data_IF_181323795444
#
_entry.id   IF_181323795444
#
_cell.length_a   1.000
_cell.length_b   1.000
_cell.length_c   1.000
_cell.angle_alpha   90.00
_cell.angle_beta   90.00
_cell.angle_gamma   90.00
#
_symmetry.space_group_name_H-M   'P 1'
#
loop_
_entity.id
_entity.type
_entity.pdbx_description
1 polymer ?
#
# COMPACT_ATOMS: atom_id res chain seq x y z
N UNK A 1 -14.47 6.15 -19.05
CA UNK A 1 -15.17 5.49 -17.98
C UNK A 1 -14.22 4.75 -17.63
N UNK A 2 -13.92 5.29 -16.02
CA UNK A 2 -13.26 4.29 -15.32
C UNK A 2 -11.67 3.93 -16.03
N UNK A 3 -11.03 4.10 -15.19
CA UNK A 3 -9.68 3.06 -14.61
C UNK A 3 -8.78 3.55 -13.42
N UNK A 4 -8.14 3.14 -12.37
CA UNK A 4 -7.08 3.07 -11.67
C UNK A 4 -6.52 1.20 -11.32
N UNK A 5 -5.10 1.16 -11.77
CA UNK A 5 -4.63 -0.01 -11.52
C UNK A 5 -2.98 -0.06 -11.84
N UNK A 6 -2.70 0.60 -10.53
CA UNK A 6 -0.75 0.60 -10.49
C UNK A 6 -0.35 -1.18 -10.32
N UNK A 7 0.67 -1.86 -10.53
CA UNK A 7 1.01 -3.05 -10.20
C UNK A 7 1.57 -2.77 -8.36
N UNK A 8 0.93 -3.36 -8.44
CA UNK A 8 1.66 -3.47 -6.64
C UNK A 8 1.99 -5.14 -6.79
N UNK A 9 2.90 -5.81 -6.53
CA UNK A 9 3.32 -7.51 -6.52
C UNK A 9 3.07 -8.04 -7.28
N UNK A 10 3.89 -8.85 -7.92
CA UNK A 10 4.11 -9.56 -9.49
C UNK A 10 4.17 -10.74 -8.25
N UNK A 11 3.26 -11.45 -8.58
CA UNK A 11 2.99 -12.99 -8.56
C UNK A 11 3.41 -14.07 -9.53
N UNK A 12 4.72 -14.31 -9.73
CA UNK A 12 5.41 -15.18 -10.88
C UNK A 12 7.00 -15.23 -10.74
N UNK A 13 7.28 -15.89 -10.32
CA UNK A 13 8.42 -16.68 -10.44
C UNK A 13 9.12 -16.24 -12.19
N UNK A 14 9.83 -15.31 -12.36
CA UNK A 14 10.13 -15.53 -13.76
C UNK A 14 10.32 -14.17 -13.99
N UNK A 15 11.16 -13.22 -13.99
CA UNK A 15 11.96 -12.23 -14.35
C UNK A 15 13.51 -11.66 -13.54
N UNK A 16 14.17 -11.90 -14.54
CA UNK A 16 15.94 -11.86 -14.07
C UNK A 16 15.98 -11.06 -13.04
N UNK A 17 15.98 -11.48 -11.85
CA UNK A 17 17.22 -10.47 -10.69
C UNK A 17 18.57 -10.07 -10.93
N UNK A 18 19.06 -9.88 -12.15
CA UNK A 18 20.14 -8.99 -12.22
C UNK A 18 20.23 -7.41 -12.18
N UNK A 19 20.33 -7.38 -11.08
CA UNK A 19 21.04 -5.79 -10.20
C UNK A 19 20.89 -5.70 -9.22
N UNK A 20 20.35 -6.02 -8.27
CA UNK A 20 19.97 -5.87 -6.84
C UNK A 20 20.60 -6.99 -5.87
N UNK A 21 22.15 -6.96 -6.13
CA UNK A 21 22.73 -7.88 -4.98
C UNK A 21 22.67 -7.16 -3.59
N UNK A 22 22.11 -7.45 -2.53
CA UNK A 22 22.37 -7.22 -0.93
C UNK A 22 20.83 -6.48 -0.86
N UNK A 23 19.83 -6.55 -1.57
CA UNK A 23 18.45 -5.99 -1.20
C UNK A 23 17.31 -6.88 -0.40
N UNK A 24 17.09 -6.98 0.73
CA UNK A 24 16.14 -7.90 1.26
C UNK A 24 14.43 -7.55 0.87
N UNK A 25 13.83 -8.76 -0.05
CA UNK A 25 12.76 -8.33 -0.79
C UNK A 25 11.63 -9.09 0.19
N UNK A 26 10.55 -8.62 0.67
CA UNK A 26 9.49 -8.92 1.16
C UNK A 26 8.46 -9.03 0.09
N UNK A 27 7.95 -10.01 0.13
CA UNK A 27 6.65 -10.66 -0.92
C UNK A 27 5.31 -10.10 -0.67
N UNK A 28 4.45 -10.12 -1.30
CA UNK A 28 3.38 -9.11 -1.45
C UNK A 28 2.23 -10.25 -2.47
N UNK A 29 0.90 -10.04 -1.97
CA UNK A 29 0.03 -10.37 -2.48
C UNK A 29 -1.63 -9.24 -2.85
N UNK A 30 -1.67 -8.71 -3.73
CA UNK A 30 -2.88 -8.06 -3.69
C UNK A 30 -4.39 -9.03 -4.37
N UNK A 31 -5.81 -8.54 -3.50
CA UNK A 31 -6.98 -9.29 -3.32
C UNK A 31 -7.16 -8.87 -4.36
N UNK A 32 -6.89 -8.86 -5.85
CA UNK A 32 -7.81 -8.22 -6.97
C UNK A 32 -8.82 -9.75 -7.87
N UNK A 33 -9.82 -9.97 -8.19
CA UNK A 33 -10.31 -10.99 -8.15
C UNK A 33 -9.78 -11.83 -9.26
N UNK A 34 -8.85 -11.21 -10.33
CA UNK A 34 -7.63 -12.19 -11.06
C UNK A 34 -6.98 -13.14 -10.06
N UNK A 35 -6.65 -12.47 -9.25
CA UNK A 35 -5.87 -13.25 -7.95
C UNK A 35 -7.26 -14.47 -7.59
N UNK A 36 -7.82 -14.14 -7.34
CA UNK A 36 -8.59 -15.23 -6.63
C UNK A 36 -9.73 -14.39 -5.66
N UNK A 37 -9.46 -12.52 -5.63
CA UNK A 37 -10.35 -12.36 -5.20
C UNK A 37 -10.13 -12.08 -3.24
N UNK A 38 -10.95 -11.28 -2.46
CA UNK A 38 -10.92 -11.17 -0.75
C UNK A 38 -10.60 -12.80 -0.43
N UNK A 39 -9.94 -13.45 -0.11
CA UNK A 39 -10.50 -14.94 0.26
C UNK A 39 -9.51 -15.37 1.09
N UNK A 40 -9.37 -15.67 1.92
CA UNK A 40 -8.30 -16.40 2.82
C UNK A 40 -7.14 -17.80 2.47
N UNK A 41 -8.49 -18.57 1.24
CA UNK A 41 -6.88 -19.37 0.93
C UNK A 41 -6.23 -18.91 -0.32
N UNK A 42 -6.07 -17.73 -1.12
CA UNK A 42 -5.12 -16.84 -1.42
C UNK A 42 -4.10 -16.14 -0.73
N UNK A 43 -4.53 -15.72 0.66
CA UNK A 43 -3.06 -15.42 1.52
C UNK A 43 -2.67 -16.92 2.09
N UNK A 44 -3.25 -17.74 2.46
CA UNK A 44 -2.79 -19.39 2.75
C UNK A 44 -1.75 -20.17 1.62
N UNK A 45 -2.51 -20.12 0.88
CA UNK A 45 -1.25 -20.32 -0.64
C UNK A 45 -0.29 -19.77 -0.69
N UNK A 46 -0.49 -18.00 -0.57
CA UNK A 46 1.01 -17.29 -0.86
C UNK A 46 2.11 -17.37 0.66
N UNK A 47 1.62 -17.63 1.71
CA UNK A 47 1.77 -18.35 2.88
C UNK A 47 2.83 -19.57 2.68
N UNK A 48 1.94 -20.87 1.95
CA UNK A 48 2.50 -21.88 1.65
C UNK A 48 4.01 -21.40 0.70
N UNK A 49 3.76 -21.11 -0.37
CA UNK A 49 4.46 -20.77 -1.61
C UNK A 49 5.74 -19.75 -1.34
N UNK A 50 5.69 -18.76 -0.05
CA UNK A 50 6.78 -17.98 0.91
C UNK A 50 7.76 -19.22 1.47
N UNK A 51 6.84 -20.32 2.35
CA UNK A 51 7.61 -21.03 3.12
C UNK A 51 8.45 -20.17 4.29
N UNK A 52 9.42 -20.35 4.85
CA UNK A 52 9.85 -19.94 5.72
C UNK A 52 10.51 -18.41 6.45
N UNK A 53 10.37 -17.93 4.93
CA UNK A 53 10.79 -16.36 4.57
C UNK A 53 10.76 -15.70 5.87
N UNK A 54 11.51 -14.75 6.78
CA UNK A 54 11.79 -14.18 7.58
C UNK A 54 10.28 -13.04 7.43
N UNK A 55 10.10 -12.34 8.70
CA UNK A 55 9.30 -11.22 8.84
C UNK A 55 7.68 -11.52 8.20
N UNK A 56 7.16 -10.69 7.86
CA UNK A 56 5.64 -10.39 7.48
C UNK A 56 5.74 -9.93 5.95
N UNK A 57 4.73 -10.82 5.76
CA UNK A 57 3.95 -11.01 3.96
C UNK A 57 3.26 -9.66 4.14
N UNK A 58 2.86 -8.87 3.07
CA UNK A 58 1.51 -8.14 2.69
C UNK A 58 0.90 -8.84 2.25
N UNK A 59 -0.31 -8.38 2.64
CA UNK A 59 -1.72 -8.93 1.89
C UNK A 59 -2.29 -7.14 1.66
N UNK A 60 -2.33 -6.78 0.24
CA UNK A 60 -3.51 -5.74 0.12
C UNK A 60 -4.72 -6.49 -0.60
N UNK A 61 -5.68 -5.73 0.10
CA UNK A 61 -7.05 -5.49 0.13
C UNK A 61 -6.65 -4.91 -1.62
N UNK A 62 -8.28 -4.84 -2.23
CA UNK A 62 -8.42 -4.93 -4.00
C UNK A 62 -8.23 -3.48 -4.08
N UNK A 63 -7.32 -3.25 -5.16
CA UNK A 63 -6.85 -1.94 -5.85
C UNK A 63 -8.02 -1.96 -7.37
N UNK A 64 -8.48 -3.25 -7.56
CA UNK A 64 -10.03 -2.76 -8.59
C UNK A 64 -10.95 -2.73 -7.42
N UNK A 65 -11.20 -1.65 -7.50
CA UNK A 65 -12.80 -0.91 -6.57
C UNK A 65 -14.07 -0.99 -7.33
N UNK A 66 -14.14 -0.41 -9.31
CA UNK A 66 -14.99 0.18 -9.71
C UNK A 66 -15.56 1.61 -9.49
N UNK A 67 -14.33 2.35 -8.32
CA UNK A 67 -14.27 3.58 -8.54
C UNK A 67 -13.86 4.34 -9.30
N UNK A 68 -14.10 5.77 -9.44
CA UNK A 68 -13.62 6.82 -10.56
C UNK A 68 -12.63 7.53 -10.16
N UNK A 69 -11.79 7.57 -10.23
CA UNK A 69 -11.29 9.26 -9.76
C UNK A 69 -10.61 9.39 -11.34
N UNK A 70 -10.23 10.65 -11.45
CA UNK A 70 -9.50 11.53 -12.31
C UNK A 70 -7.53 11.09 -11.99
N UNK A 71 -6.81 9.97 -12.55
CA UNK A 71 -6.10 10.42 -13.04
C UNK A 71 -5.25 11.26 -13.91
N UNK A 72 -4.30 11.91 -13.91
CA UNK A 72 -2.98 12.29 -14.99
C UNK A 72 -2.26 11.30 -15.70
N UNK A 73 -1.74 10.32 -15.48
CA UNK A 73 -1.18 9.46 -15.83
C UNK A 73 -2.10 8.50 -17.04
N UNK A 74 -1.37 8.50 -18.07
CA UNK A 74 -1.64 7.50 -19.08
C UNK A 74 -2.13 6.38 -18.79
N UNK A 75 -3.02 5.43 -19.13
CA UNK A 75 -3.51 4.47 -18.84
C UNK A 75 -3.61 3.67 -20.15
N UNK A 76 -2.30 2.60 -19.71
CA UNK A 76 -2.13 1.86 -20.54
C UNK A 76 -2.43 0.43 -19.97
N UNK A 77 -2.94 -0.32 -20.11
CA UNK A 77 -3.43 -1.90 -19.93
C UNK A 77 -1.91 -2.82 -19.86
N UNK A 78 -2.23 -3.37 -18.22
CA UNK A 78 -0.64 -4.46 -18.05
C UNK A 78 -0.54 -5.19 -18.69
N UNK A 79 -1.16 -5.69 -19.22
CA UNK A 79 -1.13 -6.93 -20.14
C UNK A 79 -2.66 -6.76 -21.33
N UNK A 80 -2.33 -7.22 -22.49
CA UNK A 80 -3.44 -7.38 -23.81
C UNK A 80 -4.91 -8.24 -23.20
N UNK A 81 -4.68 -9.46 -22.52
CA UNK A 81 -5.87 -10.14 -21.83
C UNK A 81 -6.74 -9.86 -21.26
N UNK A 82 -6.38 -8.55 -20.41
CA UNK A 82 -7.21 -7.42 -19.69
C UNK A 82 -8.11 -7.23 -20.63
N UNK A 83 -7.97 -6.57 -22.04
CA UNK A 83 -9.55 -6.40 -22.87
C UNK A 83 -10.53 -7.30 -22.81
N UNK A 84 -10.18 -8.76 -23.16
CA UNK A 84 -11.50 -9.73 -23.45
C UNK A 84 -11.91 -9.81 -22.15
N UNK A 85 -10.94 -10.16 -20.63
CA UNK A 85 -11.57 -10.16 -19.93
C UNK A 85 -11.19 -9.25 -18.46
N UNK A 86 -11.37 -8.16 -18.32
CA UNK A 86 -11.28 -6.79 -17.34
C UNK A 86 -11.69 -7.47 -16.02
N UNK A 87 -10.55 -7.26 -14.62
CA UNK A 87 -10.81 -7.29 -14.14
C UNK A 87 -12.52 -7.10 -13.15
N UNK A 88 -12.89 -7.87 -12.32
CA UNK A 88 -14.27 -7.34 -11.72
C UNK A 88 -13.78 -6.62 -10.10
N UNK A 89 -14.40 -5.27 -10.29
CA UNK A 89 -14.56 -4.53 -9.36
C UNK A 89 -14.62 -5.37 -7.59
N UNK A 90 -14.26 -5.32 -7.15
CA UNK A 90 -14.32 -5.91 -5.16
C UNK A 90 -13.83 -4.88 -4.71
N UNK A 91 -14.67 -4.64 -3.33
CA UNK A 91 -14.66 -3.55 -1.98
C UNK A 91 -14.79 -4.66 -0.96
N UNK A 92 -14.06 -3.72 0.27
CA UNK A 92 -14.11 -4.24 1.05
C UNK A 92 -15.66 -4.60 1.73
N UNK A 93 -16.37 -3.55 1.43
CA UNK A 93 -17.67 -3.78 2.46
C UNK A 93 -18.73 -4.10 1.37
N UNK A 94 -19.76 -4.86 2.26
CA UNK A 94 -20.95 -5.00 1.28
C UNK A 94 -21.98 -3.77 0.95
N UNK A 95 -22.60 -3.97 0.59
CA UNK A 95 -23.76 -3.26 0.06
C UNK A 95 -24.92 -2.26 1.22
N UNK A 96 -24.52 -3.11 2.61
CA UNK A 96 -24.77 -2.42 3.69
C UNK A 96 -24.30 -1.53 4.34
N UNK A 97 -22.93 -1.37 3.60
CA UNK A 97 -22.10 -0.66 4.28
C UNK A 97 -21.08 -0.88 5.38
N UNK A 98 -21.28 -2.04 5.22
CA UNK A 98 -20.06 -3.21 6.41
C UNK A 98 -19.32 -4.23 6.16
N UNK A 99 -18.54 -4.15 6.10
CA UNK A 99 -17.07 -5.28 6.43
C UNK A 99 -17.43 -6.04 5.72
N UNK A 100 -17.24 -6.99 4.51
CA UNK A 100 -17.85 -7.96 4.50
C UNK A 100 -17.31 -9.36 5.18
N UNK A 101 -17.65 -10.26 5.28
CA UNK A 101 -16.97 -11.05 6.44
C UNK A 101 -15.84 -12.05 5.72
N UNK A 102 -15.36 -12.06 4.67
CA UNK A 102 -14.14 -12.39 3.97
C UNK A 102 -13.26 -11.65 4.33
N UNK A 103 -13.94 -9.83 4.21
CA UNK A 103 -12.57 -9.09 5.09
C UNK A 103 -12.54 -9.35 6.35
N UNK A 104 -13.05 -9.51 7.43
CA UNK A 104 -12.96 -9.61 8.17
C UNK A 104 -12.20 -10.98 8.51
N UNK A 105 -11.91 -11.93 7.91
CA UNK A 105 -11.59 -12.88 7.95
C UNK A 105 -9.89 -12.94 7.55
N UNK A 106 -10.03 -11.77 6.07
CA UNK A 106 -8.24 -11.08 6.09
C UNK A 106 -7.75 -10.58 7.51
N UNK A 107 -8.82 -9.58 8.31
CA UNK A 107 -7.94 -9.06 9.39
C UNK A 107 -7.68 -10.10 10.46
N UNK A 108 -8.47 -10.87 10.48
CA UNK A 108 -7.84 -11.78 11.44
C UNK A 108 -7.00 -12.89 11.24
N UNK A 109 -7.24 -13.37 10.29
CA UNK A 109 -5.42 -13.53 9.70
C UNK A 109 -4.38 -13.29 10.52
N UNK A 110 -4.16 -11.81 10.07
CA UNK A 110 -2.80 -11.40 10.42
C UNK A 110 -3.01 -11.13 12.31
N UNK A 111 -3.59 -11.47 12.82
CA UNK A 111 -3.26 -11.89 14.46
C UNK A 111 -2.28 -13.65 14.64
N UNK A 112 -3.00 -14.46 13.78
CA UNK A 112 -2.41 -15.83 13.54
C UNK A 112 -1.50 -15.46 12.80
N UNK A 113 -0.78 -15.47 11.69
CA UNK A 113 0.19 -15.30 10.60
C UNK A 113 0.71 -14.21 10.68
N UNK A 114 2.19 -14.35 10.39
CA UNK A 114 3.25 -13.09 9.88
C UNK A 114 2.34 -11.63 9.09
N UNK A 115 1.64 -11.60 9.15
CA UNK A 115 0.94 -10.30 7.91
C UNK A 115 1.07 -8.94 7.99
N UNK A 116 1.33 -8.33 7.32
CA UNK A 116 0.65 -6.47 7.15
C UNK A 116 -0.08 -6.82 6.44
N UNK A 117 -1.74 -6.19 6.94
CA UNK A 117 -3.08 -5.91 5.59
C UNK A 117 -2.41 -4.05 5.38
N UNK A 118 -2.65 -4.11 4.13
CA UNK A 118 -2.72 -3.10 3.36
C UNK A 118 -4.23 -2.89 3.22
N UNK A 119 -4.19 -1.66 2.85
CA UNK A 119 -6.37 -1.40 2.81
C UNK A 119 -6.11 -0.94 1.36
N UNK A 120 -5.53 -1.61 0.80
CA UNK A 120 -5.48 -1.44 -0.92
C UNK A 120 -6.69 -0.12 -1.43
N UNK A 121 -7.24 -0.11 -2.93
CA UNK A 121 -7.70 1.44 -2.66
C UNK A 121 -9.00 1.57 -2.21
N UNK A 122 -8.97 1.26 -1.05
CA UNK A 122 -10.35 1.74 -0.03
C UNK A 122 -10.83 2.88 -0.07
N UNK A 123 -12.04 3.67 0.23
CA UNK A 123 -12.10 4.66 0.12
C UNK A 123 -12.10 5.25 1.73
N UNK A 124 -12.00 6.19 1.93
CA UNK A 124 -12.29 7.29 3.24
C UNK A 124 -13.30 6.63 4.38
N UNK A 125 -14.41 6.16 3.72
CA UNK A 125 -15.28 5.20 5.21
C UNK A 125 -14.64 4.18 5.11
N UNK A 126 -14.11 3.15 4.21
CA UNK A 126 -13.63 2.27 4.57
C UNK A 126 -12.43 1.74 4.76
N UNK A 127 -11.51 2.74 4.61
CA UNK A 127 -10.22 2.81 5.22
C UNK A 127 -10.81 2.97 7.51
N UNK A 128 -11.49 4.36 7.24
CA UNK A 128 -12.13 4.13 8.72
C UNK A 128 -12.52 3.27 9.53
N UNK A 129 -13.54 2.24 9.06
CA UNK A 129 -14.21 1.05 9.33
C UNK A 129 -13.13 -0.09 9.26
N UNK A 130 -11.78 -0.42 8.37
CA UNK A 130 -10.44 -0.92 8.43
C UNK A 130 -9.88 -0.50 9.73
N UNK A 131 -9.54 0.44 9.71
CA UNK A 131 -9.40 0.96 11.59
C UNK A 131 -9.37 0.54 12.64
N UNK A 132 -10.83 1.04 12.27
CA UNK A 132 -11.90 0.54 13.96
C UNK A 132 -11.87 -0.51 13.99
N UNK A 133 -12.02 -1.50 12.98
CA UNK A 133 -12.58 -3.11 13.39
C UNK A 133 -11.17 -3.56 13.54
N UNK A 134 -9.95 -3.18 12.72
CA UNK A 134 -8.36 -3.41 13.30
C UNK A 134 -8.14 -3.37 14.76
N UNK A 135 -8.09 -2.09 15.04
CA UNK A 135 -8.21 -1.85 16.76
C UNK A 135 -8.46 -2.87 17.29
N UNK A 136 -10.13 -3.06 17.21
CA UNK A 136 -11.18 -3.79 18.20
C UNK A 136 -10.93 -5.25 18.00
N UNK A 137 -10.46 -5.52 17.21
CA UNK A 137 -9.90 -6.99 16.78
C UNK A 137 -8.42 -7.61 17.64
N UNK A 138 -7.09 -6.55 17.56
CA UNK A 138 -6.28 -6.59 17.73
C UNK A 138 -4.98 -6.75 16.34
N UNK A 139 -5.32 -6.25 15.26
CA UNK A 139 -4.70 -6.73 14.13
C UNK A 139 -2.99 -5.85 14.37
N UNK A 140 -2.51 -6.68 14.53
CA UNK A 140 -0.50 -6.31 14.46
C UNK A 140 -0.22 -5.40 13.90
N UNK A 141 -0.98 -4.86 12.54
CA UNK A 141 0.02 -4.28 11.20
C UNK A 141 -0.95 -3.98 10.62
N UNK A 142 -1.40 -2.87 10.29
CA UNK A 142 -2.97 -2.54 9.52
C UNK A 142 -1.37 -1.10 8.65
N UNK A 143 -1.52 -1.19 7.37
CA UNK A 143 -0.72 -0.37 6.33
C UNK A 143 -1.90 0.23 5.85
N UNK A 144 -2.14 2.23 5.78
CA UNK A 144 -2.59 2.90 4.93
C UNK A 144 -2.38 2.86 3.47
N UNK A 145 -2.71 2.11 2.56
CA UNK A 145 -2.44 2.46 1.21
C UNK A 145 -2.62 3.90 0.32
N UNK A 146 -1.22 4.28 0.50
CA UNK A 146 -1.55 5.74 0.14
C UNK A 146 -2.43 6.75 0.25
N UNK A 147 -3.08 6.91 1.64
CA UNK A 147 -4.03 7.35 2.05
C UNK A 147 -4.40 8.57 2.07
N UNK A 148 -3.21 9.77 0.97
CA UNK A 148 -3.87 10.88 0.81
C UNK A 148 -3.92 10.79 -1.18
N UNK A 149 -4.28 9.90 -1.34
CA UNK A 149 -4.87 9.44 -3.15
C UNK A 149 -6.11 10.11 -2.74
N UNK A 150 -6.93 10.74 -3.85
CA UNK A 150 -8.71 10.75 -4.26
C UNK A 150 -9.51 9.89 -3.90
N UNK A 151 -9.25 8.85 -3.52
CA UNK A 151 -10.51 7.86 -2.67
C UNK A 151 -9.99 8.41 -1.48
N UNK A 152 -9.37 8.00 -0.81
CA UNK A 152 -9.43 8.33 0.57
C UNK A 152 -9.21 9.82 0.93
N UNK A 153 -8.51 10.60 0.54
CA UNK A 153 -8.30 12.13 0.78
C UNK A 153 -7.46 12.46 2.39
N UNK A 154 -7.20 11.10 2.97
CA UNK A 154 -6.65 12.02 4.32
C UNK A 154 -5.12 13.01 4.35
N UNK A 155 -5.29 13.82 5.23
CA UNK A 155 -4.34 14.66 5.11
C UNK A 155 -3.42 14.75 6.74
N UNK A 156 -2.80 15.23 6.51
CA UNK A 156 -1.34 15.32 7.55
C UNK A 156 -1.81 15.47 8.98
N UNK A 157 -3.01 16.04 9.52
CA UNK A 157 -3.56 16.10 10.54
C UNK A 157 -4.09 15.12 11.01
N UNK A 158 -4.93 14.51 10.24
CA UNK A 158 -5.92 12.98 10.58
C UNK A 158 -5.01 12.09 10.46
N UNK A 159 -3.89 12.14 9.72
CA UNK A 159 -2.97 10.76 9.67
C UNK A 159 -1.88 11.08 11.04
N UNK A 160 -1.57 12.33 11.39
CA UNK A 160 -0.94 12.32 13.33
C UNK A 160 -1.77 11.33 13.78
N UNK A 161 -2.81 12.03 13.66
CA UNK A 161 -3.94 11.35 14.71
C UNK A 161 -3.69 9.80 14.81
N UNK A 162 -4.32 9.26 13.13
CA UNK A 162 -4.31 7.56 13.36
C UNK A 162 -2.77 7.12 13.15
N UNK A 163 -1.97 7.15 12.77
CA UNK A 163 -0.49 7.20 13.16
C UNK A 163 0.43 6.77 14.14
N UNK A 164 -0.39 8.07 15.55
CA UNK A 164 -0.08 7.63 16.89
C UNK A 164 -0.62 6.12 17.32
N UNK A 165 -1.38 5.52 16.29
CA UNK A 165 -1.95 3.69 17.08
C UNK A 165 -0.57 3.26 16.31
N UNK A 166 0.05 2.51 17.10
CA UNK A 166 1.30 1.64 17.45
C UNK A 166 0.58 0.23 16.09
N UNK A 167 -0.06 0.33 15.96
CA UNK A 167 -0.56 -0.78 15.03
C UNK A 167 -0.62 -0.74 13.56
N UNK A 168 -1.15 0.78 13.47
CA UNK A 168 -1.55 1.37 11.95
C UNK A 168 -0.20 2.35 11.67
N UNK A 169 0.49 1.92 9.86
CA UNK A 169 1.36 2.39 9.36
C UNK A 169 0.53 3.36 7.88
N UNK A 170 1.10 4.49 7.54
CA UNK A 170 1.02 5.41 6.98
C UNK A 170 1.72 5.29 5.71
N UNK A 171 1.24 4.60 4.70
CA UNK A 171 2.35 4.67 3.52
C UNK A 171 1.99 6.26 2.93
N UNK A 172 3.39 6.98 2.61
CA UNK A 172 3.61 8.25 1.74
C UNK A 172 4.49 7.76 0.93
N UNK A 173 3.72 8.08 -0.63
CA UNK A 173 4.06 7.89 -1.67
C UNK A 173 5.05 8.88 -2.43
N UNK A 174 5.87 8.96 -3.19
CA UNK A 174 6.04 9.82 -4.28
C UNK A 174 5.35 10.09 -5.26
N UNK A 175 4.55 9.07 -5.87
CA UNK A 175 3.89 9.21 -6.99
C UNK A 175 2.60 10.34 -6.21
N UNK A 176 1.60 10.28 -5.27
CA UNK A 176 0.65 11.46 -5.10
C UNK A 176 1.70 13.27 -4.81
N UNK A 177 2.14 13.25 -4.92
CA UNK A 177 3.17 14.47 -4.40
C UNK A 177 3.47 14.78 -6.48
N UNK A 178 4.26 13.55 -7.03
CA UNK A 178 4.29 13.69 -8.34
C UNK A 178 3.19 14.22 -9.21
N UNK A 179 1.70 13.47 -8.89
CA UNK A 179 0.54 14.02 -9.74
C UNK A 179 -0.02 15.03 -9.17
N UNK A 180 0.05 15.73 -8.69
CA UNK A 180 0.05 16.83 -7.67
C UNK A 180 -1.48 16.67 -7.01
N UNK A 181 -1.73 15.23 -6.10
CA UNK A 181 -2.65 14.89 -5.37
C UNK A 181 -2.50 15.57 -3.80
N UNK A 182 -1.06 15.39 -4.02
CA UNK A 182 -1.02 15.86 -2.40
C UNK A 182 -0.02 17.45 -2.89
N UNK A 183 -0.55 18.61 -2.07
CA UNK A 183 0.77 19.60 -2.15
C UNK A 183 1.81 19.37 -1.84
N UNK A 184 2.62 20.45 -1.41
CA UNK A 184 4.11 20.49 -1.14
C UNK A 184 3.83 20.67 0.48
N UNK A 185 2.79 21.48 0.76
CA UNK A 185 2.82 21.69 2.38
C UNK A 185 2.32 20.61 3.27
N UNK A 186 1.31 19.69 2.39
CA UNK A 186 0.65 18.45 3.27
C UNK A 186 1.59 17.64 3.10
N UNK A 187 2.61 17.30 2.10
CA UNK A 187 3.30 16.07 1.95
C UNK A 187 4.94 16.49 2.86
N UNK A 188 4.89 18.12 2.89
CA UNK A 188 6.36 18.27 4.08
C UNK A 188 5.71 17.71 5.25
N UNK A 189 4.58 18.58 5.74
CA UNK A 189 3.66 17.72 6.75
C UNK A 189 3.90 16.61 7.34
N UNK A 190 3.37 15.26 6.44
CA UNK A 190 3.59 14.04 6.59
C UNK A 190 4.80 13.71 6.89
N UNK A 191 5.77 13.85 5.88
CA UNK A 191 6.91 13.29 5.79
C UNK A 191 7.85 13.94 7.32
N UNK A 192 7.54 15.49 8.01
CA UNK A 192 8.31 16.02 9.21
C UNK A 192 7.54 15.71 10.19
N UNK A 193 6.01 15.33 10.40
CA UNK A 193 5.74 15.28 11.57
C UNK A 193 4.49 13.80 11.80
N UNK A 194 4.10 12.93 10.57
CA UNK A 194 3.28 12.24 11.12
C UNK A 194 3.98 10.93 11.46
N UNK A 195 3.61 10.15 12.72
CA UNK A 195 4.41 8.92 13.44
C UNK A 195 4.09 7.96 12.50
N UNK A 196 4.67 6.42 12.26
CA UNK A 196 4.98 5.61 11.86
C UNK A 196 4.99 5.44 10.07
N UNK A 197 5.46 6.66 9.67
CA UNK A 197 5.42 6.79 8.47
C UNK A 197 6.26 5.80 7.67
N UNK A 198 6.04 4.75 6.05
CA UNK A 198 6.70 4.33 5.83
C UNK A 198 6.49 5.01 3.72
N UNK A 199 8.18 5.23 3.76
CA UNK A 199 8.01 5.90 2.40
C UNK A 199 8.51 5.11 1.64
N UNK A 200 7.46 4.62 0.23
CA UNK A 200 7.64 4.32 -0.83
C UNK A 200 7.97 4.76 -2.03
N UNK A 201 7.60 4.56 -3.43
CA UNK A 201 7.57 5.26 -4.51
C UNK A 201 6.50 5.05 -5.08
N UNK A 202 5.63 4.11 -5.00
CA UNK A 202 4.71 4.06 -5.91
C UNK A 202 4.97 3.89 -7.55
N UNK A 203 5.98 3.76 -7.94
CA UNK A 203 6.41 3.53 -9.08
C UNK A 203 6.63 2.67 -9.91
N UNK A 204 6.28 2.53 -11.35
CA UNK A 204 7.30 1.34 -11.87
C UNK A 204 6.13 1.24 -13.08
N UNK A 205 5.78 2.47 -13.57
CA UNK A 205 5.30 2.04 -15.71
C UNK A 205 6.76 2.35 -16.19
N UNK A 206 6.60 2.19 -17.25
CA UNK A 206 7.80 2.28 -18.16
C UNK A 206 7.78 3.99 -18.45
N UNK A 207 7.09 4.40 -18.35
CA UNK A 207 6.77 6.02 -18.63
C UNK A 207 7.11 6.72 -17.52
N UNK A 208 7.18 6.40 -16.51
CA UNK A 208 8.09 7.01 -14.67
C UNK A 208 9.02 7.02 -14.76
N UNK A 209 10.10 7.60 -13.84
CA UNK A 209 11.33 8.16 -13.62
C UNK A 209 11.91 6.64 -12.97
N UNK A 210 13.05 6.48 -13.14
CA UNK A 210 13.66 5.09 -12.50
C UNK A 210 14.09 5.13 -11.26
N UNK A 211 14.36 3.91 -10.32
CA UNK A 211 14.78 4.29 -9.20
C UNK A 211 15.90 4.99 -8.97
N UNK A 212 16.93 5.49 -9.61
CA UNK A 212 18.10 6.03 -9.22
C UNK A 212 17.65 7.56 -9.05
N UNK A 213 16.96 7.99 -10.37
CA UNK A 213 16.48 9.06 -10.67
C UNK A 213 15.50 9.72 -8.98
N UNK A 214 14.57 8.72 -8.98
CA UNK A 214 13.30 8.89 -8.05
C UNK A 214 14.54 9.10 -6.64
N UNK A 215 15.38 8.39 -6.15
CA UNK A 215 15.97 8.28 -5.33
C UNK A 215 16.96 9.68 -4.68
N UNK A 216 17.23 10.14 -5.85
CA UNK A 216 17.82 11.30 -6.05
C UNK A 216 16.67 12.78 -5.64
N UNK A 217 15.86 12.39 -6.47
CA UNK A 217 14.94 13.60 -6.00
C UNK A 217 14.06 12.87 -4.57
N UNK A 218 14.25 12.44 -4.38
CA UNK A 218 13.77 11.98 -2.71
C UNK A 218 14.35 12.95 -1.72
N UNK A 219 16.33 12.66 -2.08
CA UNK A 219 16.50 13.45 -1.26
C UNK A 219 16.98 14.75 -1.69
N UNK A 220 17.04 15.21 -2.72
CA UNK A 220 16.73 16.75 -2.66
C UNK A 220 15.16 17.42 -1.64
N UNK A 221 13.87 16.82 -1.78
CA UNK A 221 12.76 16.74 -1.22
C UNK A 221 13.46 16.44 0.18
N UNK A 222 13.95 15.74 0.58
CA UNK A 222 14.03 15.57 2.08
C UNK A 222 15.46 16.94 2.74
N UNK A 223 15.82 17.54 1.39
CA UNK A 223 16.76 18.71 2.09
C UNK A 223 16.08 19.59 1.98
N UNK A 224 15.05 20.04 0.89
CA UNK A 224 14.13 21.36 0.57
C UNK A 224 13.30 21.39 1.78
N UNK A 225 12.89 19.80 2.72
CA UNK A 225 12.17 20.04 3.68
C UNK A 225 12.59 19.84 4.97
N UNK A 226 13.83 20.31 5.38
CA UNK A 226 14.53 20.19 6.32
C UNK A 226 14.10 18.91 7.19
N UNK A 227 14.17 17.88 6.59
CA UNK A 227 14.40 16.31 7.72
C UNK A 227 15.72 16.15 7.88
N UNK A 228 15.57 15.96 9.57
CA UNK A 228 16.85 15.53 9.54
C UNK A 228 17.23 13.68 9.36
N UNK A 229 18.53 13.09 9.55
CA UNK A 229 18.51 12.24 9.05
C UNK A 229 18.37 11.00 10.10
N UNK A 230 17.79 11.04 11.06
CA UNK A 230 16.94 10.31 11.94
C UNK A 230 15.59 10.01 11.25
N UNK A 231 15.30 11.57 11.24
CA UNK A 231 14.17 11.68 10.32
C UNK A 231 13.97 10.59 8.89
N UNK A 232 14.65 10.80 7.91
CA UNK A 232 14.85 10.05 6.67
C UNK A 232 15.27 8.69 7.32
N UNK A 233 15.78 8.17 8.14
CA UNK A 233 16.14 6.78 8.26
C UNK A 233 14.71 6.19 9.08
N UNK A 234 14.36 6.39 10.00
CA UNK A 234 12.87 6.57 10.67
C UNK A 234 12.11 5.73 9.43
N UNK A 235 11.51 6.85 8.39
CA UNK A 235 10.21 6.33 7.81
C UNK A 235 11.08 5.36 6.36
N UNK A 236 12.26 5.72 6.23
CA UNK A 236 12.65 4.89 4.80
C UNK A 236 13.64 3.50 5.35
N UNK A 237 13.88 3.12 6.68
CA UNK A 237 14.40 1.73 6.94
C UNK A 237 13.78 1.23 8.17
N UNK A 238 13.73 2.06 9.77
CA UNK A 238 13.11 1.47 10.67
C UNK A 238 11.68 1.08 11.07
N UNK A 239 10.96 2.30 10.63
CA UNK A 239 9.83 2.13 10.19
C UNK A 239 9.48 0.84 9.75
N UNK A 240 9.56 1.03 7.87
CA UNK A 240 9.60 -0.37 7.27
C UNK A 240 9.77 -2.01 8.30
N UNK A 241 10.81 -1.94 8.58
CA UNK A 241 11.58 -2.93 9.37
C UNK A 241 10.79 -3.18 10.56
N UNK A 242 10.35 -2.50 11.81
CA UNK A 242 9.18 -2.77 12.39
C UNK A 242 8.19 -3.32 12.11
N UNK A 243 7.52 -2.60 10.97
CA UNK A 243 6.43 -2.63 10.16
C UNK A 243 6.48 -4.40 9.45
N UNK A 244 7.44 -4.80 9.22
CA UNK A 244 7.44 -6.31 8.46
C UNK A 244 8.32 -6.87 9.41
N UNK A 245 8.74 -6.58 11.05
CA UNK A 245 9.37 -7.66 11.78
C UNK A 245 11.03 -7.86 10.90
N UNK A 246 11.55 -7.15 10.19
CA UNK A 246 12.78 -7.53 9.83
C UNK A 246 14.54 -7.00 10.04
#
# INVERSE_FOLDING_TARGET
>A
MEKSLGVHGCPGMGSTQSGFSGQRFCGSVVLNEISGGIDYRVVERSLCLRGDEPGRFIVHLPTVTGRTHTSTLARNLSHPLLREKPIKPARVTAQNGRLTPQTLDILKMARDYPLVISTGHADADEVRMLIEESLRIGVPRLMLNQPANPLTGLKAAELAVIGSEPSVYIEQTALTYLLGYQDRQDFTKVLSHVPNVVYSSDLGQTSQVDVHEWLSMSGQWFDAFGLSCERRAEMTLLNPQRMLAI
#
